data_IF_201869220318
#
_entry.id   IF_201869220318
#
_cell.length_a   1.000
_cell.length_b   1.000
_cell.length_c   1.000
_cell.angle_alpha   90.00
_cell.angle_beta   90.00
_cell.angle_gamma   90.00
#
_symmetry.space_group_name_H-M   'P 1'
#
loop_
_entity.id
_entity.type
_entity.pdbx_description
1 polymer ?
#
# COMPACT_ATOMS: atom_id res chain seq x y z
N UNK A 1 7.85 9.34 -11.04
CA UNK A 1 6.82 9.65 -9.80
C UNK A 1 5.80 10.13 -10.67
N UNK A 2 5.36 11.25 -11.16
CA UNK A 2 3.78 11.79 -11.60
C UNK A 2 3.14 10.49 -12.76
N UNK A 3 3.79 9.55 -12.86
CA UNK A 3 3.23 8.71 -14.07
C UNK A 3 2.53 7.35 -13.24
N UNK A 4 3.31 7.38 -12.29
CA UNK A 4 2.83 6.04 -11.49
C UNK A 4 1.93 6.62 -10.84
N UNK A 5 2.21 8.03 -9.80
CA UNK A 5 0.69 8.24 -8.88
C UNK A 5 -0.39 8.53 -10.45
N UNK A 6 -0.54 8.74 -11.39
CA UNK A 6 -1.59 8.79 -12.18
C UNK A 6 -2.28 7.05 -12.21
N UNK A 7 -1.39 6.26 -12.48
CA UNK A 7 -1.96 4.66 -12.82
C UNK A 7 -2.74 4.44 -11.55
N UNK A 8 -2.46 4.62 -10.23
CA UNK A 8 -2.99 4.63 -9.03
C UNK A 8 -3.99 5.44 -8.34
N UNK A 9 -4.43 6.44 -8.83
CA UNK A 9 -5.64 7.38 -9.02
C UNK A 9 -6.15 6.99 -9.72
N UNK A 10 -5.90 6.68 -11.11
CA UNK A 10 -7.01 5.98 -11.65
C UNK A 10 -7.40 5.09 -11.56
N UNK A 11 -6.95 4.18 -10.79
CA UNK A 11 -6.97 2.74 -10.18
C UNK A 11 -7.82 3.03 -8.98
N UNK A 12 -7.76 4.23 -7.93
CA UNK A 12 -8.79 4.34 -6.66
C UNK A 12 -10.24 5.04 -7.38
N UNK A 13 -10.30 5.90 -8.65
CA UNK A 13 -11.00 6.09 -9.21
C UNK A 13 -12.13 5.42 -9.39
N UNK A 14 -11.28 4.28 -10.27
CA UNK A 14 -12.54 3.15 -10.63
C UNK A 14 -12.78 2.33 -9.90
N UNK A 15 -11.98 2.26 -8.55
CA UNK A 15 -12.92 1.35 -7.28
C UNK A 15 -14.22 2.28 -7.09
N UNK A 16 -13.77 3.51 -6.65
CA UNK A 16 -15.29 4.29 -6.12
C UNK A 16 -15.98 4.13 -7.22
N UNK A 17 -15.76 4.52 -8.65
CA UNK A 17 -17.13 4.16 -9.72
C UNK A 17 -17.37 2.89 -9.39
N UNK A 18 -16.69 2.07 -9.22
CA UNK A 18 -17.68 0.44 -8.96
C UNK A 18 -18.39 0.80 -7.84
N UNK A 19 -17.70 0.54 -6.99
CA UNK A 19 -18.53 0.80 -5.68
C UNK A 19 -19.65 1.77 -5.44
N UNK A 20 -19.71 2.44 -6.20
CA UNK A 20 -21.05 3.86 -6.26
C UNK A 20 -22.08 2.87 -7.59
N UNK A 21 -21.47 2.51 -8.48
CA UNK A 21 -22.45 2.15 -9.17
C UNK A 21 -23.17 0.63 -9.13
N UNK A 22 -22.24 0.09 -8.40
CA UNK A 22 -23.02 -0.92 -7.67
C UNK A 22 -24.07 -0.87 -6.74
N UNK A 23 -23.95 0.47 -5.54
CA UNK A 23 -24.77 0.80 -4.86
C UNK A 23 -25.90 1.34 -5.45
N UNK A 24 -26.10 1.67 -6.89
CA UNK A 24 -27.42 2.14 -7.49
C UNK A 24 -27.91 1.33 -7.80
N UNK A 25 -27.32 0.34 -8.60
CA UNK A 25 -27.57 -1.11 -9.69
C UNK A 25 -28.26 -1.84 -8.45
N UNK A 26 -27.52 -2.05 -7.23
CA UNK A 26 -28.26 -3.00 -6.27
C UNK A 26 -29.18 -2.23 -5.67
N UNK A 27 -30.39 -2.33 -5.70
CA UNK A 27 -31.18 -1.65 -4.50
C UNK A 27 -31.42 -2.11 -3.03
N UNK A 28 -30.68 -3.15 -2.95
CA UNK A 28 -30.34 -3.65 -1.43
C UNK A 28 -28.99 -4.49 -1.39
N UNK A 29 -28.28 -4.36 -2.05
CA UNK A 29 -26.76 -4.77 -2.08
C UNK A 29 -25.39 -4.04 -2.03
N UNK A 30 -24.25 -4.34 -1.88
CA UNK A 30 -22.77 -3.51 -2.03
C UNK A 30 -22.10 -4.26 -2.55
N UNK A 31 -21.23 -4.20 -3.57
CA UNK A 31 -20.29 -5.12 -3.92
C UNK A 31 -19.44 -5.46 -2.26
N UNK A 32 -19.10 -6.69 -2.38
CA UNK A 32 -18.19 -6.73 -1.10
C UNK A 32 -16.53 -6.44 -1.92
N UNK A 33 -15.75 -5.63 -0.53
CA UNK A 33 -14.80 -5.40 -0.61
C UNK A 33 -13.83 -6.35 -0.89
N UNK A 34 -13.94 -7.36 -0.26
CA UNK A 34 -12.92 -8.96 -0.39
C UNK A 34 -12.94 -8.75 -1.86
N UNK A 35 -13.92 -9.32 -2.50
CA UNK A 35 -14.35 -9.48 -4.52
C UNK A 35 -13.58 -8.78 -4.88
N UNK A 36 -13.12 -7.31 -4.81
CA UNK A 36 -12.66 -6.21 -5.06
C UNK A 36 -11.32 -6.42 -4.79
N UNK A 37 -10.91 -6.36 -3.64
CA UNK A 37 -8.99 -6.51 -3.42
C UNK A 37 -9.06 -7.92 -3.63
N UNK A 38 -9.67 -8.93 -3.64
CA UNK A 38 -8.72 -10.29 -4.37
C UNK A 38 -8.67 -10.44 -6.07
N UNK A 39 -9.78 -9.46 -6.74
CA UNK A 39 -9.29 -9.40 -8.31
C UNK A 39 -8.53 -8.71 -8.55
N UNK A 40 -8.06 -7.39 -7.64
CA UNK A 40 -7.11 -6.43 -8.01
C UNK A 40 -5.76 -7.14 -7.61
N UNK A 41 -6.13 -8.29 -6.46
CA UNK A 41 -4.14 -8.88 -6.49
C UNK A 41 -4.15 -10.41 -7.23
N UNK A 42 -5.10 -10.69 -7.58
CA UNK A 42 -4.97 -11.85 -8.69
C UNK A 42 -4.32 -11.25 -9.81
N UNK A 43 -4.43 -9.96 -10.64
CA UNK A 43 -4.27 -9.49 -11.86
C UNK A 43 -3.15 -8.65 -11.66
N UNK A 44 -2.72 -8.27 -10.14
CA UNK A 44 -1.64 -7.89 -9.88
C UNK A 44 -0.36 -8.67 -9.72
N UNK A 45 -0.67 -9.78 -9.22
CA UNK A 45 -0.11 -10.73 -9.74
C UNK A 45 0.84 -11.38 -10.67
N UNK A 46 -0.34 -11.42 -11.70
CA UNK A 46 -0.36 -11.37 -12.91
C UNK A 46 0.22 -10.95 -13.74
N UNK A 47 0.35 -9.48 -14.02
CA UNK A 47 1.11 -8.77 -14.34
C UNK A 47 2.73 -8.45 -13.62
N UNK A 48 2.81 -8.91 -12.45
CA UNK A 48 3.89 -8.90 -11.89
C UNK A 48 5.03 -10.02 -12.35
N UNK A 49 4.33 -11.13 -12.65
CA UNK A 49 4.52 -12.06 -12.81
C UNK A 49 5.41 -12.13 -14.18
N UNK A 50 4.07 -12.21 -15.38
CA UNK A 50 4.39 -11.19 -17.23
C UNK A 50 5.26 -10.68 -16.92
N UNK A 51 5.81 -9.42 -16.12
CA UNK A 51 6.94 -8.16 -16.09
C UNK A 51 8.06 -9.09 -15.16
N UNK A 52 7.75 -10.03 -14.69
CA UNK A 52 9.21 -10.42 -13.52
C UNK A 52 11.03 -10.23 -14.51
N UNK A 53 10.57 -10.93 -15.63
CA UNK A 53 12.07 -10.90 -17.00
C UNK A 53 12.70 -9.50 -16.39
N UNK A 54 11.22 -9.00 -17.10
CA UNK A 54 12.24 -6.64 -17.32
C UNK A 54 12.31 -6.55 -15.88
N UNK A 55 11.71 -6.79 -14.82
CA UNK A 55 12.11 -5.91 -13.17
C UNK A 55 13.39 -6.56 -13.22
N UNK A 56 13.71 -7.75 -13.40
CA UNK A 56 14.97 -9.04 -13.00
C UNK A 56 16.20 -8.04 -13.63
N UNK A 57 16.09 -7.80 -14.91
CA UNK A 57 17.20 -7.07 -15.39
C UNK A 57 17.52 -5.65 -14.69
N UNK A 58 16.34 -4.80 -14.25
CA UNK A 58 16.41 -3.92 -13.59
C UNK A 58 16.78 -3.75 -12.31
N UNK A 59 16.92 -4.74 -11.63
CA UNK A 59 17.67 -5.06 -10.55
C UNK A 59 18.50 -5.57 -10.30
N UNK A 60 19.49 -6.01 -11.57
CA UNK A 60 20.57 -6.41 -11.63
C UNK A 60 20.53 -8.00 -11.95
N UNK A 61 19.78 -8.52 -12.22
CA UNK A 61 19.85 -10.64 -11.96
C UNK A 61 19.41 -10.60 -13.29
N UNK A 62 20.10 -11.29 -14.48
CA UNK A 62 20.24 -11.90 -15.54
C UNK A 62 19.15 -12.86 -15.81
N UNK A 63 18.83 -12.92 -16.67
CA UNK A 63 17.57 -13.77 -17.10
C UNK A 63 17.45 -15.56 -16.68
N UNK A 64 19.04 -15.75 -17.13
CA UNK A 64 19.60 -17.44 -16.88
C UNK A 64 19.60 -17.82 -15.67
N UNK A 65 19.29 -16.57 -14.37
CA UNK A 65 19.80 -16.96 -13.02
C UNK A 65 18.54 -16.75 -12.38
N UNK A 66 17.76 -16.32 -12.82
CA UNK A 66 16.19 -15.50 -12.30
C UNK A 66 15.80 -17.33 -11.61
N UNK A 67 15.93 -18.64 -12.26
CA UNK A 67 15.21 -19.84 -11.14
C UNK A 67 16.06 -20.21 -10.33
N UNK A 68 17.18 -20.13 -10.55
CA UNK A 68 17.83 -20.13 -9.27
C UNK A 68 17.86 -19.50 -8.27
N UNK A 69 17.74 -18.11 -8.63
CA UNK A 69 17.28 -16.81 -7.36
C UNK A 69 16.35 -16.91 -6.54
N UNK A 70 15.01 -17.76 -7.54
CA UNK A 70 13.98 -17.87 -7.46
C UNK A 70 13.81 -18.86 -5.98
N UNK A 71 14.56 -20.35 -6.59
CA UNK A 71 14.66 -21.61 -5.51
C UNK A 71 15.25 -21.06 -4.40
N UNK A 72 16.74 -20.60 -4.50
CA UNK A 72 17.07 -20.26 -3.34
C UNK A 72 16.56 -19.21 -2.55
N UNK A 73 16.13 -18.01 -2.97
CA UNK A 73 15.09 -17.27 -2.34
C UNK A 73 13.68 -18.19 -1.51
N UNK A 74 12.99 -19.25 -2.08
CA UNK A 74 12.02 -20.21 -1.50
C UNK A 74 12.58 -21.09 -0.39
N UNK A 75 13.89 -21.74 -0.47
CA UNK A 75 14.65 -22.41 0.29
C UNK A 75 15.12 -21.25 1.78
N UNK A 76 15.93 -19.61 1.64
CA UNK A 76 15.56 -19.10 2.60
C UNK A 76 14.06 -18.42 3.21
N UNK A 77 13.04 -18.66 2.46
CA UNK A 77 11.97 -18.01 3.11
C UNK A 77 11.22 -19.74 3.79
N UNK A 78 11.30 -20.79 3.59
CA UNK A 78 10.42 -22.06 3.69
C UNK A 78 12.14 -22.79 4.89
N UNK A 79 13.08 -22.12 4.64
CA UNK A 79 13.99 -22.59 6.09
C UNK A 79 14.70 -23.96 5.40
N UNK A 80 14.59 -24.14 4.44
CA UNK A 80 15.00 -25.05 3.78
C UNK A 80 16.32 -24.97 3.04
N UNK A 81 17.19 -25.75 3.59
CA UNK A 81 18.47 -25.76 2.86
C UNK A 81 19.61 -24.74 2.98
N UNK A 82 19.70 -23.99 4.34
CA UNK A 82 20.71 -23.20 4.60
C UNK A 82 21.16 -23.02 6.25
N UNK A 83 22.29 -23.06 6.28
CA UNK A 83 23.14 -22.80 7.49
C UNK A 83 23.42 -21.25 8.23
N UNK A 84 23.11 -20.26 7.12
CA UNK A 84 23.36 -19.10 7.65
C UNK A 84 22.54 -18.07 8.57
N UNK A 85 23.00 -17.64 9.97
CA UNK A 85 21.84 -16.62 10.46
C UNK A 85 21.20 -15.78 9.85
N UNK A 86 21.94 -15.37 8.60
CA UNK A 86 21.07 -14.30 7.71
C UNK A 86 19.54 -14.63 7.21
N UNK A 87 19.02 -16.50 7.25
CA UNK A 87 17.88 -16.68 6.65
C UNK A 87 17.06 -16.96 8.17
N UNK A 88 17.64 -16.51 9.27
CA UNK A 88 17.01 -16.53 10.62
C UNK A 88 15.48 -15.56 11.19
N UNK A 89 14.60 -16.01 10.71
CA UNK A 89 13.40 -15.52 10.83
C UNK A 89 12.82 -14.79 9.95
N UNK A 90 13.48 -14.95 8.32
CA UNK A 90 12.72 -14.48 7.08
C UNK A 90 11.45 -14.92 6.78
N UNK A 91 11.37 -15.87 7.17
CA UNK A 91 9.41 -16.41 7.19
C UNK A 91 8.13 -15.49 8.09
N UNK A 92 9.05 -15.57 9.49
CA UNK A 92 8.15 -14.71 9.80
C UNK A 92 7.88 -13.29 9.87
N UNK A 93 9.17 -12.56 9.11
CA UNK A 93 9.07 -11.25 8.91
C UNK A 93 8.22 -11.07 7.66
N UNK A 94 8.32 -12.04 6.19
CA UNK A 94 7.27 -11.76 5.53
C UNK A 94 6.21 -12.13 5.67
N UNK A 95 5.74 -13.03 6.30
CA UNK A 95 4.31 -13.41 6.88
C UNK A 95 3.70 -11.90 7.68
N UNK A 96 4.24 -11.74 8.55
CA UNK A 96 4.18 -10.28 9.13
C UNK A 96 3.87 -9.00 7.73
N UNK A 97 4.52 -8.93 7.15
CA UNK A 97 4.18 -8.27 5.52
C UNK A 97 3.32 -8.06 4.86
N UNK A 98 3.00 -9.81 4.67
CA UNK A 98 1.85 -10.08 4.34
C UNK A 98 0.79 -9.67 4.73
N UNK A 99 0.70 -10.17 6.29
CA UNK A 99 -0.85 -9.99 7.13
C UNK A 99 -0.86 -7.84 7.17
N UNK A 100 -0.43 -7.38 7.23
CA UNK A 100 -0.14 -5.96 7.52
C UNK A 100 -0.43 -5.16 5.97
N UNK A 101 -0.18 -5.80 4.75
CA UNK A 101 0.15 -5.05 3.24
C UNK A 101 -1.63 -5.55 2.97
N UNK A 102 -2.27 -6.87 3.58
CA UNK A 102 -3.24 -6.95 3.32
C UNK A 102 -4.49 -6.32 3.39
N UNK A 103 -4.80 -6.17 5.95
CA UNK A 103 -5.15 -5.41 6.16
C UNK A 103 -4.86 -3.74 5.60
N UNK A 104 -3.88 -3.58 4.98
CA UNK A 104 -3.62 -2.18 4.85
C UNK A 104 -4.78 -1.68 3.49
N UNK A 105 -4.04 -2.84 3.12
CA UNK A 105 -4.97 -2.83 1.79
C UNK A 105 -6.95 -2.46 1.71
N UNK A 106 -7.03 -3.33 2.57
CA UNK A 106 -8.96 -3.93 3.34
C UNK A 106 -9.07 -2.00 3.70
N UNK A 107 -8.09 -1.94 4.76
CA UNK A 107 -8.30 -0.81 5.40
C UNK A 107 -8.99 0.39 4.31
N UNK A 108 -8.20 0.91 3.24
CA UNK A 108 -7.87 1.61 2.56
C UNK A 108 -9.36 1.44 1.33
N UNK A 109 -9.73 0.66 1.17
CA UNK A 109 -11.11 0.03 0.86
C UNK A 109 -12.31 0.36 1.51
N UNK A 110 -12.41 -0.15 2.55
CA UNK A 110 -13.10 0.29 3.67
C UNK A 110 -14.02 1.93 3.71
N UNK A 111 -12.41 2.19 3.93
CA UNK A 111 -12.59 4.15 3.64
C UNK A 111 -13.16 4.24 2.48
N UNK A 112 -12.09 4.12 1.28
CA UNK A 112 -13.11 4.44 -0.05
C UNK A 112 -14.24 4.19 -0.55
N UNK A 113 -14.84 3.05 0.30
CA UNK A 113 -16.32 2.78 0.08
C UNK A 113 -17.20 3.11 1.13
N UNK A 114 -16.48 4.25 2.09
CA UNK A 114 -17.42 5.30 3.21
C UNK A 114 -17.10 6.65 2.92
N UNK A 115 -15.93 7.08 1.63
CA UNK A 115 -15.87 8.17 1.49
C UNK A 115 -16.03 8.29 0.12
N UNK A 116 -14.58 8.90 -0.28
CA UNK A 116 -14.26 9.05 -1.91
C UNK A 116 -12.54 8.75 -1.54
N UNK A 117 -12.54 9.06 -2.99
CA UNK A 117 -11.22 8.57 -3.47
C UNK A 117 -9.87 10.01 -2.88
N UNK A 118 -10.61 10.91 -3.21
CA UNK A 118 -9.76 12.05 -2.13
C UNK A 118 -9.75 12.31 -1.19
N UNK A 119 -10.50 11.74 -0.27
CA UNK A 119 -10.60 11.35 1.56
C UNK A 119 -9.17 10.16 1.95
N UNK A 120 -9.58 8.62 0.74
CA UNK A 120 -9.00 7.43 0.82
C UNK A 120 -7.16 8.13 0.64
N UNK A 121 -6.92 8.68 -0.37
CA UNK A 121 -5.67 9.48 -0.66
C UNK A 121 -5.15 10.31 0.15
N UNK A 122 -5.74 11.05 0.85
CA UNK A 122 -5.48 12.24 1.61
C UNK A 122 -5.49 11.41 2.96
N UNK A 123 -5.79 10.35 3.40
CA UNK A 123 -5.61 9.48 4.67
C UNK A 123 -3.95 9.07 4.47
N UNK A 124 -4.24 8.13 3.19
CA UNK A 124 -3.15 7.54 2.92
C UNK A 124 -1.75 8.55 2.92
N UNK A 125 -2.05 9.31 2.55
CA UNK A 125 -0.64 10.43 2.54
C UNK A 125 -0.38 10.83 4.37
N UNK A 126 -1.29 10.45 5.20
CA UNK A 126 -0.66 10.36 6.77
C UNK A 126 0.18 9.40 6.63
N UNK A 127 0.16 8.31 5.73
CA UNK A 127 1.10 6.63 6.25
C UNK A 127 2.54 7.41 5.77
N UNK A 128 3.28 8.49 5.26
CA UNK A 128 4.28 8.84 5.09
C UNK A 128 5.18 9.56 6.12
N UNK A 129 4.45 10.41 6.52
CA UNK A 129 4.98 11.13 8.03
C UNK A 129 4.80 10.65 8.96
N UNK A 130 4.18 9.39 9.34
CA UNK A 130 3.93 8.20 10.17
C UNK A 130 4.91 7.13 9.55
N UNK A 131 5.15 6.88 8.92
CA UNK A 131 6.52 6.02 8.72
C UNK A 131 8.20 6.54 8.84
N UNK A 132 8.20 7.55 8.61
CA UNK A 132 9.53 8.73 8.42
C UNK A 132 9.47 8.56 10.54
N UNK A 133 8.31 8.96 11.26
CA UNK A 133 8.61 9.14 12.38
C UNK A 133 9.21 7.75 13.39
N UNK A 134 8.49 6.84 12.52
CA UNK A 134 8.80 5.17 13.09
C UNK A 134 10.21 4.37 12.88
N UNK A 135 10.76 5.39 11.88
CA UNK A 135 12.32 4.61 10.97
C UNK A 135 12.81 5.82 12.37
N UNK A 136 12.70 6.72 13.07
CA UNK A 136 13.81 7.47 13.99
C UNK A 136 13.18 6.04 14.84
N UNK A 137 12.78 5.30 15.82
CA UNK A 137 12.80 4.88 16.82
C UNK A 137 13.35 3.68 16.00
N UNK A 138 14.38 3.02 17.16
CA UNK A 138 15.33 1.84 17.41
C UNK A 138 14.46 0.69 16.99
N UNK A 139 14.02 0.16 15.40
CA UNK A 139 13.27 -0.80 15.23
C UNK A 139 14.50 -1.91 15.21
N UNK A 140 14.01 -2.89 15.48
CA UNK A 140 14.83 -4.49 14.72
C UNK A 140 14.72 -4.94 13.53
N UNK A 141 16.36 -5.09 12.90
CA UNK A 141 16.48 -5.28 11.07
C UNK A 141 16.74 -4.03 10.12
N UNK A 142 16.87 -2.87 11.04
CA UNK A 142 16.60 -1.74 10.58
C UNK A 142 18.10 -1.32 11.43
N UNK A 143 19.37 -0.29 10.79
CA UNK A 143 20.39 -0.13 11.05
C UNK A 143 19.72 1.38 11.99
N UNK A 144 20.97 1.61 11.91
CA UNK A 144 21.61 3.17 12.21
C UNK A 144 19.62 4.38 12.15
N UNK A 145 19.52 4.72 13.27
CA UNK A 145 18.30 5.67 14.09
C UNK A 145 18.32 6.92 12.88
N UNK A 146 17.20 7.53 11.69
CA UNK A 146 17.27 8.40 11.08
C UNK A 146 17.46 9.90 12.12
N UNK A 147 17.90 10.57 12.20
CA UNK A 147 17.76 11.68 12.82
C UNK A 147 16.55 12.73 12.46
N UNK A 148 15.76 13.31 12.96
CA UNK A 148 14.63 14.40 12.59
C UNK A 148 15.02 15.63 12.80
N UNK A 149 15.30 16.11 11.20
CA UNK A 149 14.99 17.50 11.01
C UNK A 149 13.90 18.15 11.41
N UNK A 150 14.09 19.42 11.79
CA UNK A 150 13.20 20.12 12.66
C UNK A 150 12.08 21.01 11.38
N UNK A 151 13.00 20.85 9.94
CA UNK A 151 11.99 21.62 8.83
C UNK A 151 10.74 20.22 8.52
N UNK A 152 10.96 19.19 8.92
CA UNK A 152 10.19 18.03 8.50
C UNK A 152 9.02 17.85 9.34
N UNK A 153 9.07 18.65 10.86
CA UNK A 153 8.29 18.82 11.61
C UNK A 153 7.10 20.12 11.10
N UNK A 154 7.60 20.73 10.80
CA UNK A 154 7.09 21.54 9.86
C UNK A 154 6.12 21.65 8.69
N UNK A 155 6.57 20.81 7.83
CA UNK A 155 5.72 20.16 6.81
C UNK A 155 4.78 19.06 7.66
N UNK A 156 5.11 18.35 8.31
CA UNK A 156 3.66 17.38 8.67
C UNK A 156 3.23 18.48 9.72
N UNK A 157 3.28 19.81 10.24
CA UNK A 157 2.10 20.40 10.55
C UNK A 157 1.29 21.01 9.96
N UNK A 158 1.92 21.55 8.43
CA UNK A 158 1.52 22.00 7.30
C UNK A 158 0.09 21.14 6.91
N UNK A 159 0.82 19.77 7.11
CA UNK A 159 -0.30 18.78 6.32
C UNK A 159 -1.51 18.12 7.01
N UNK A 160 -1.27 17.92 8.40
CA UNK A 160 -2.63 17.83 9.30
C UNK A 160 -3.34 19.04 8.94
N UNK A 161 -3.07 20.88 8.97
CA UNK A 161 -3.68 21.86 9.18
C UNK A 161 -4.70 21.69 7.79
N UNK A 162 -3.67 21.53 6.85
CA UNK A 162 -4.39 21.41 5.60
C UNK A 162 -5.65 20.55 5.31
N UNK A 163 -5.21 18.63 5.93
CA UNK A 163 -6.02 17.88 6.21
C UNK A 163 -7.29 18.31 6.65
N UNK A 164 -7.48 18.73 7.82
CA UNK A 164 -8.02 19.46 8.93
C UNK A 164 -9.20 20.26 8.52
N UNK A 165 -8.13 21.60 7.52
CA UNK A 165 -9.28 22.24 6.61
C UNK A 165 -10.02 22.30 5.71
N UNK A 166 -9.31 21.10 4.72
CA UNK A 166 -10.36 20.21 3.70
C UNK A 166 -11.59 19.34 4.18
N UNK A 167 -11.16 18.77 5.61
CA UNK A 167 -12.10 17.94 6.53
C UNK A 167 -13.64 18.76 6.74
N UNK A 168 -12.86 20.04 7.15
CA UNK A 168 -14.11 21.17 7.63
C UNK A 168 -14.83 21.73 6.50
N UNK A 169 -14.18 21.80 5.47
CA UNK A 169 -14.72 22.50 3.93
C UNK A 169 -15.47 21.16 3.67
N UNK A 170 -15.33 20.31 3.65
CA UNK A 170 -15.82 19.70 2.93
C UNK A 170 -17.07 18.81 3.39
N UNK A 171 -17.41 18.56 5.18
CA UNK A 171 -18.08 18.65 5.97
C UNK A 171 -19.34 19.69 5.74
N UNK A 172 -19.00 20.59 5.23
CA UNK A 172 -19.85 22.31 5.21
C UNK A 172 -20.43 21.66 3.62
N UNK A 173 -19.76 21.63 2.75
CA UNK A 173 -20.32 21.56 1.54
C UNK A 173 -21.44 20.08 1.53
N UNK A 174 -21.27 19.29 2.65
CA UNK A 174 -22.12 18.33 2.34
C UNK A 174 -23.64 18.57 3.04
N UNK A 175 -23.74 18.94 4.12
CA UNK A 175 -24.63 19.63 4.49
C UNK A 175 -25.65 21.07 4.27
N UNK A 176 -24.68 21.52 2.67
CA UNK A 176 -25.52 22.56 2.00
C UNK A 176 -26.47 21.99 1.14
N UNK A 177 -26.86 20.97 0.95
CA UNK A 177 -27.53 19.98 0.10
C UNK A 177 -28.32 18.99 0.46
N UNK A 178 -28.49 19.11 1.84
CA UNK A 178 -29.72 18.51 2.56
C UNK A 178 -30.93 19.79 2.80
#
# INVERSE_FOLDING_TARGET
>A
MITSCAFQASSTIVKEFIFRNASKCLECGSVDIFVVNSHGSAFQSFFVLLMLPFLSQLRGVPFSQLSSYMASGAGCLFNIGSPSAECSGATLLTLSYVVMNLAFNISVLSLLKMSSAVVSSLCSTLAVPLTIYIFTLPLPYVGVTASLHPQFVIGVMILFCGLALYNFFAHRKSQKFE
#
